data_IF_492870628301
#
_entry.id   IF_492870628301
#
_cell.length_a   1.000
_cell.length_b   1.000
_cell.length_c   1.000
_cell.angle_alpha   90.00
_cell.angle_beta   90.00
_cell.angle_gamma   90.00
#
_symmetry.space_group_name_H-M   'P 1'
#
loop_
_entity.id
_entity.type
_entity.pdbx_description
1 polymer ?
#
# COMPACT_ATOMS: atom_id res chain seq x y z
N UNK A 1 -13.84 1.33 -22.72
CA UNK A 1 -14.81 1.17 -21.59
C UNK A 1 -14.12 1.96 -20.70
N UNK A 2 -15.15 3.54 -19.90
CA UNK A 2 -14.61 3.91 -19.25
C UNK A 2 -14.51 3.33 -17.77
N UNK A 3 -12.82 2.85 -17.12
CA UNK A 3 -12.99 2.25 -16.29
C UNK A 3 -12.52 2.74 -14.82
N UNK A 4 -13.28 3.77 -14.60
CA UNK A 4 -13.13 4.40 -13.30
C UNK A 4 -14.23 4.41 -12.73
N UNK A 5 -14.21 4.90 -11.04
CA UNK A 5 -14.90 5.42 -10.30
C UNK A 5 -15.60 6.40 -10.59
N UNK A 6 -16.82 5.89 -10.18
CA UNK A 6 -18.60 6.76 -10.85
C UNK A 6 -19.60 6.91 -9.44
N UNK A 7 -20.23 7.72 -9.93
CA UNK A 7 -20.95 7.41 -8.43
C UNK A 7 -22.21 6.60 -8.25
N UNK A 8 -22.65 5.78 -9.33
CA UNK A 8 -23.02 4.28 -9.64
C UNK A 8 -22.27 3.47 -8.83
N UNK A 9 -21.55 3.79 -8.24
CA UNK A 9 -20.36 2.37 -7.42
C UNK A 9 -21.05 3.25 -6.00
N UNK A 10 -21.13 4.20 -5.89
CA UNK A 10 -21.06 4.78 -4.37
C UNK A 10 -22.41 4.13 -3.22
N UNK A 11 -21.72 3.42 -2.66
CA UNK A 11 -22.63 2.82 -1.57
C UNK A 11 -23.88 3.51 -0.54
N UNK A 12 -22.76 4.94 -0.54
CA UNK A 12 -23.19 5.91 0.59
C UNK A 12 -22.84 5.56 2.11
N UNK A 13 -21.73 4.85 2.60
CA UNK A 13 -21.37 4.20 3.32
C UNK A 13 -20.06 4.53 3.10
N UNK A 14 -18.85 5.83 3.62
CA UNK A 14 -18.06 6.46 3.30
C UNK A 14 -17.41 5.78 3.83
N UNK A 15 -16.60 5.22 4.38
CA UNK A 15 -15.56 4.09 5.13
C UNK A 15 -15.41 2.92 3.90
N UNK A 16 -16.36 2.10 3.52
CA UNK A 16 -16.51 1.51 2.06
C UNK A 16 -16.58 2.30 0.52
N UNK A 17 -16.71 3.51 0.58
CA UNK A 17 -16.61 3.90 -0.79
C UNK A 17 -15.23 4.81 -0.84
N UNK A 18 -14.68 4.88 0.33
CA UNK A 18 -12.93 5.22 0.00
C UNK A 18 -12.47 4.04 0.53
N UNK A 19 -12.61 2.98 0.44
CA UNK A 19 -11.72 1.89 0.01
C UNK A 19 -12.08 1.50 -1.23
N UNK A 20 -13.36 1.20 -1.77
CA UNK A 20 -13.37 1.18 -2.87
C UNK A 20 -12.72 2.40 -4.21
N UNK A 21 -12.61 3.13 -3.77
CA UNK A 21 -11.95 4.36 -4.41
C UNK A 21 -10.73 3.99 -4.42
N UNK A 22 -9.77 3.56 -3.35
CA UNK A 22 -8.55 3.28 -3.59
C UNK A 22 -8.67 1.72 -4.44
N UNK A 23 -9.16 0.46 -4.23
CA UNK A 23 -8.94 -0.49 -4.86
C UNK A 23 -9.24 0.28 -6.26
N UNK A 24 -10.09 1.18 -7.09
CA UNK A 24 -10.22 1.88 -8.41
C UNK A 24 -8.69 2.09 -8.66
N UNK A 25 -8.03 3.23 -7.78
CA UNK A 25 -7.09 4.04 -7.38
C UNK A 25 -5.77 2.64 -8.29
N UNK A 26 -5.53 1.96 -7.54
CA UNK A 26 -4.77 0.55 -7.73
C UNK A 26 -4.56 -0.16 -9.17
N UNK A 27 -5.94 -0.23 -9.81
CA UNK A 27 -6.41 -0.29 -10.66
C UNK A 27 -5.92 0.49 -11.97
N UNK A 28 -6.01 1.78 -11.62
CA UNK A 28 -5.34 2.56 -12.57
C UNK A 28 -4.14 2.83 -12.66
N UNK A 29 -3.63 2.71 -11.44
CA UNK A 29 -2.10 2.48 -11.31
C UNK A 29 -1.34 1.07 -12.18
N UNK A 30 -2.46 -0.16 -12.29
CA UNK A 30 -2.07 -0.93 -13.12
C UNK A 30 -1.94 -0.69 -14.72
N UNK A 31 -2.94 -0.30 -14.76
CA UNK A 31 -2.86 0.43 -16.10
C UNK A 31 -1.68 1.94 -16.33
N UNK A 32 -1.62 2.54 -15.82
CA UNK A 32 -0.33 3.22 -15.93
C UNK A 32 0.69 3.02 -16.26
N UNK A 33 0.94 1.80 -15.62
CA UNK A 33 2.65 1.03 -15.33
C UNK A 33 2.52 0.50 -16.71
N UNK A 34 1.24 -0.01 -17.53
CA UNK A 34 1.31 -0.93 -18.90
C UNK A 34 1.49 0.29 -19.76
N UNK A 35 0.93 1.37 -19.88
CA UNK A 35 1.16 2.40 -21.01
C UNK A 35 2.26 3.46 -20.98
N UNK A 36 2.95 3.06 -19.92
CA UNK A 36 3.98 3.86 -19.74
C UNK A 36 5.18 2.80 -19.85
N UNK A 37 4.78 1.67 -20.11
CA UNK A 37 6.11 0.73 -20.10
C UNK A 37 7.07 0.64 -18.84
N UNK A 38 6.69 0.96 -17.53
CA UNK A 38 7.48 0.68 -16.70
C UNK A 38 7.97 -0.54 -16.25
N UNK A 39 9.24 -0.77 -15.15
CA UNK A 39 9.78 -1.67 -15.11
C UNK A 39 8.90 -3.28 -13.97
N UNK A 40 8.96 -4.39 -14.68
CA UNK A 40 8.14 -5.38 -14.37
C UNK A 40 7.74 -5.13 -12.86
N UNK A 41 9.22 -4.67 -11.58
CA UNK A 41 8.63 -4.76 -10.25
C UNK A 41 7.62 -3.62 -9.85
N UNK A 42 7.32 -2.88 -10.72
CA UNK A 42 6.58 -1.68 -10.24
C UNK A 42 4.93 -2.40 -10.33
N UNK A 43 4.83 -3.19 -11.67
CA UNK A 43 3.43 -3.58 -12.01
C UNK A 43 3.25 -4.34 -11.03
N UNK A 44 4.33 -5.25 -10.76
CA UNK A 44 4.36 -6.20 -9.81
C UNK A 44 4.44 -5.85 -8.23
N UNK A 45 4.66 -4.67 -8.18
CA UNK A 45 3.98 -4.18 -6.76
C UNK A 45 2.63 -3.27 -6.42
N UNK A 46 2.24 -3.42 -7.42
CA UNK A 46 0.87 -2.80 -7.70
C UNK A 46 0.08 -4.04 -7.58
N UNK A 47 0.66 -4.44 -8.47
CA UNK A 47 -0.49 -6.32 -7.84
C UNK A 47 -0.31 -6.85 -6.39
N UNK A 48 0.91 -7.01 -5.92
CA UNK A 48 0.98 -7.42 -4.82
C UNK A 48 0.01 -6.40 -3.50
N UNK A 49 0.31 -5.07 -3.93
CA UNK A 49 -0.67 -4.05 -2.75
C UNK A 49 -2.08 -4.22 -3.56
N UNK A 50 -2.19 -4.24 -4.59
CA UNK A 50 -3.83 -4.90 -4.75
C UNK A 50 -4.59 -6.01 -3.99
N UNK A 51 -3.94 -6.67 -3.66
CA UNK A 51 -3.90 -8.46 -2.89
C UNK A 51 -3.86 -8.15 -1.70
N UNK A 52 -2.92 -7.09 -1.09
CA UNK A 52 -3.40 -6.41 0.69
C UNK A 52 -4.25 -5.91 0.81
N UNK A 53 -4.68 -4.91 0.04
CA UNK A 53 -6.16 -4.15 -0.27
C UNK A 53 -7.38 -4.67 -0.11
N UNK A 54 -7.65 -5.82 -1.10
CA UNK A 54 -8.95 -6.74 -0.94
C UNK A 54 -8.86 -7.12 0.08
N UNK A 55 -7.76 -7.90 1.34
CA UNK A 55 -8.10 -8.32 2.10
C UNK A 55 -8.42 -7.18 2.90
N UNK A 56 -7.96 -5.88 3.44
CA UNK A 56 -8.64 -4.98 4.13
C UNK A 56 -10.27 -5.00 4.22
N UNK A 57 -10.29 -4.10 2.80
CA UNK A 57 -12.05 -4.20 2.38
C UNK A 57 -12.96 -4.98 2.49
N UNK A 58 -12.55 -6.38 2.45
CA UNK A 58 -13.26 -7.90 2.84
C UNK A 58 -13.75 -8.00 3.97
N UNK A 59 -12.22 -7.45 4.81
CA UNK A 59 -12.26 -7.61 6.59
C UNK A 59 -13.44 -6.65 7.28
N UNK A 60 -13.18 -5.35 6.59
CA UNK A 60 -14.07 -3.76 7.15
C UNK A 60 -15.88 -4.90 6.57
N UNK A 61 -15.84 -4.96 5.49
CA UNK A 61 -17.05 -4.95 4.44
C UNK A 61 -17.67 -6.55 5.66
N UNK A 62 -16.73 -7.46 6.13
CA UNK A 62 -17.46 -8.73 7.25
C UNK A 62 -18.14 -8.56 8.04
N UNK A 63 -17.09 -7.43 8.90
CA UNK A 63 -17.52 -7.19 9.97
C UNK A 63 -18.74 -6.43 10.29
N UNK A 64 -18.98 -5.43 9.02
CA UNK A 64 -20.10 -4.29 8.93
C UNK A 64 -21.18 -5.25 8.76
N UNK A 65 -21.58 -6.22 8.00
CA UNK A 65 -21.93 -7.44 7.30
C UNK A 65 -22.87 -8.05 8.76
N UNK A 66 -21.69 -8.91 9.52
CA UNK A 66 -21.85 -9.14 10.60
C UNK A 66 -22.58 -8.56 11.66
N UNK A 67 -22.06 -7.00 11.70
CA UNK A 67 -22.86 -6.86 13.06
C UNK A 67 -24.35 -5.79 12.81
N UNK A 68 -24.11 -5.77 11.43
CA UNK A 68 -26.06 -5.21 10.62
C UNK A 68 -26.63 -6.45 10.64
N UNK A 69 -26.07 -7.57 11.02
CA UNK A 69 -27.63 -8.69 10.97
C UNK A 69 -27.62 -9.06 9.58
N UNK A 70 -26.64 -9.11 8.35
CA UNK A 70 -27.21 -9.18 7.10
C UNK A 70 -27.24 -10.37 6.50
N UNK A 71 -28.62 -11.03 6.23
CA UNK A 71 -28.93 -12.15 5.79
C UNK A 71 -28.57 -13.32 5.25
N UNK A 72 -27.76 -12.67 4.34
CA UNK A 72 -26.73 -13.16 3.13
C UNK A 72 -25.32 -13.25 3.29
N UNK A 73 -24.72 -13.06 4.39
CA UNK A 73 -23.42 -13.03 4.88
C UNK A 73 -23.01 -13.77 4.82
N UNK A 74 -22.94 -15.34 4.36
CA UNK A 74 -22.26 -16.96 4.69
C UNK A 74 -22.03 -16.85 3.09
N UNK A 75 -23.30 -16.39 2.25
CA UNK A 75 -22.92 -16.56 0.99
C UNK A 75 -21.90 -15.48 0.11
N UNK A 76 -21.96 -13.97 1.16
CA UNK A 76 -20.89 -13.28 0.55
C UNK A 76 -19.70 -13.38 0.64
N UNK A 77 -19.25 -13.28 2.00
CA UNK A 77 -18.09 -14.19 2.21
C UNK A 77 -17.40 -15.50 1.35
N UNK A 78 -18.47 -16.41 0.92
CA UNK A 78 -18.03 -17.22 0.27
C UNK A 78 -17.56 -16.85 -1.31
N UNK A 79 -18.13 -15.69 -1.69
CA UNK A 79 -17.87 -14.95 -2.66
C UNK A 79 -16.34 -14.16 -2.35
N UNK A 80 -16.26 -13.92 -1.17
CA UNK A 80 -14.76 -13.24 -0.77
C UNK A 80 -13.74 -14.30 -1.09
N UNK A 81 -13.90 -15.38 -0.73
CA UNK A 81 -12.97 -16.43 -0.86
C UNK A 81 -12.47 -16.61 -2.09
N UNK A 82 -13.29 -17.11 -3.14
CA UNK A 82 -13.48 -17.14 -4.52
C UNK A 82 -12.39 -16.21 -5.40
N UNK A 83 -12.90 -14.81 -4.88
CA UNK A 83 -12.17 -13.78 -5.15
C UNK A 83 -10.73 -13.25 -5.14
N UNK A 84 -10.49 -13.55 -3.56
CA UNK A 84 -8.96 -13.36 -2.75
C UNK A 84 -8.40 -14.67 -3.88
N UNK A 85 -8.95 -15.81 -3.77
CA UNK A 85 -8.20 -16.86 -4.33
C UNK A 85 -7.88 -16.54 -6.41
N UNK A 86 -8.38 -16.42 -6.89
CA UNK A 86 -8.58 -15.80 -8.10
C UNK A 86 -7.56 -14.41 -8.20
N UNK A 87 -7.34 -13.13 -7.35
CA UNK A 87 -6.38 -12.57 -7.53
C UNK A 87 -5.11 -12.48 -7.06
N UNK A 88 -4.76 -13.76 -6.28
CA UNK A 88 -3.62 -14.57 -5.70
C UNK A 88 -3.19 -15.52 -6.97
N UNK A 89 -4.27 -16.02 -7.38
CA UNK A 89 -3.29 -17.05 -8.62
C UNK A 89 -2.67 -15.90 -9.69
N UNK A 90 -3.33 -14.69 -9.76
CA UNK A 90 -2.67 -13.62 -11.26
C UNK A 90 -1.60 -13.36 -10.42
N UNK A 91 -1.44 -13.55 -8.55
CA UNK A 91 -0.46 -12.61 -8.59
C UNK A 91 1.00 -13.40 -7.74
N UNK A 92 0.04 -14.89 -8.64
CA UNK A 92 1.40 -15.82 -8.32
C UNK A 92 2.38 -15.94 -10.06
N UNK A 93 1.01 -16.12 -10.93
CA UNK A 93 1.51 -15.89 -12.68
C UNK A 93 2.46 -14.96 -12.53
N UNK A 94 2.22 -13.75 -11.96
CA UNK A 94 3.27 -12.70 -12.38
C UNK A 94 4.38 -12.83 -11.83
N UNK A 95 4.68 -13.22 -10.29
CA UNK A 95 5.61 -13.34 -9.82
C UNK A 95 6.33 -14.45 -10.77
N UNK A 96 5.74 -15.49 -10.81
CA UNK A 96 6.92 -16.34 -11.53
C UNK A 96 7.33 -16.52 -12.85
N UNK A 97 6.51 -15.66 -13.68
CA UNK A 97 6.42 -15.56 -15.43
C UNK A 97 5.90 -14.04 -15.64
N UNK A 98 6.34 -13.00 -15.39
CA UNK A 98 6.07 -12.02 -15.71
C UNK A 98 5.49 -11.74 -17.30
N UNK A 99 6.47 -11.58 -18.12
CA UNK A 99 6.35 -11.84 -19.64
C UNK A 99 5.34 -12.87 -19.91
N UNK A 100 4.58 -13.69 -19.29
CA UNK A 100 3.28 -14.36 -19.93
C UNK A 100 2.06 -14.13 -19.34
N UNK A 101 2.00 -13.34 -18.12
CA UNK A 101 0.59 -12.37 -18.00
C UNK A 101 0.51 -11.33 -18.24
N UNK A 102 -0.73 -11.44 -19.46
CA UNK A 102 -0.80 -10.30 -19.74
C UNK A 102 -2.10 -8.82 -19.57
N UNK A 103 -1.13 -7.91 -19.48
CA UNK A 103 -1.22 -6.89 -18.05
C UNK A 103 -3.27 -6.62 -18.77
N UNK A 104 -3.34 -6.99 -20.00
CA UNK A 104 -4.63 -6.42 -20.27
C UNK A 104 -6.11 -7.54 -19.34
N UNK A 105 -5.13 -8.79 -19.68
CA UNK A 105 -6.28 -9.68 -19.32
C UNK A 105 -5.93 -9.75 -17.48
N UNK A 106 -5.39 -9.31 -17.08
CA UNK A 106 -5.20 -8.55 -15.28
C UNK A 106 -6.23 -8.10 -15.16
N UNK A 107 -6.09 -6.77 -16.04
CA UNK A 107 -6.99 -5.34 -16.10
C UNK A 107 -8.33 -5.32 -16.27
N UNK A 108 -8.81 -6.27 -17.36
CA UNK A 108 -10.35 -6.62 -17.13
C UNK A 108 -11.02 -7.78 -16.71
N UNK A 109 -10.07 -8.60 -16.56
CA UNK A 109 -10.55 -9.90 -15.02
C UNK A 109 -10.80 -8.59 -13.48
N UNK A 110 -9.80 -8.20 -13.26
CA UNK A 110 -10.09 -7.14 -12.16
C UNK A 110 -10.93 -6.18 -12.11
N UNK A 111 -11.08 -5.23 -12.95
CA UNK A 111 -12.09 -4.78 -13.95
C UNK A 111 -13.38 -5.31 -13.45
N UNK A 112 -13.43 -6.02 -14.55
CA UNK A 112 -15.01 -7.18 -14.46
C UNK A 112 -15.62 -7.28 -13.06
N UNK A 113 -14.45 -7.96 -12.05
CA UNK A 113 -14.55 -8.58 -10.67
C UNK A 113 -15.07 -7.33 -10.08
N UNK A 114 -14.38 -6.32 -9.56
CA UNK A 114 -14.49 -5.48 -8.70
C UNK A 114 -15.85 -4.52 -9.29
N UNK A 115 -15.87 -4.18 -10.88
CA UNK A 115 -17.77 -3.81 -10.72
C UNK A 115 -18.98 -4.23 -10.67
N UNK A 116 -18.92 -5.62 -10.89
CA UNK A 116 -19.87 -6.76 -10.56
C UNK A 116 -19.91 -6.76 -9.62
N UNK A 117 -18.78 -7.30 -8.64
CA UNK A 117 -19.25 -7.39 -7.21
C UNK A 117 -19.71 -6.42 -6.36
N UNK A 118 -19.19 -5.27 -6.85
CA UNK A 118 -19.59 -3.73 -5.89
C UNK A 118 -21.36 -3.69 -6.05
N UNK A 119 -21.35 -3.75 -7.56
CA UNK A 119 -23.26 -3.58 -8.30
C UNK A 119 -24.24 -4.99 -7.82
N UNK A 120 -23.77 -5.27 -7.84
CA UNK A 120 -24.33 -7.27 -7.59
C UNK A 120 -24.75 -7.43 -6.38
N UNK A 121 -23.33 -7.47 -5.42
CA UNK A 121 -23.22 -7.75 -4.19
C UNK A 121 -22.69 -6.88 -3.06
N UNK A 122 -22.41 -6.00 -3.21
CA UNK A 122 -22.64 -4.45 -2.08
C UNK A 122 -24.07 -3.85 -2.03
N UNK A 123 -23.94 -3.33 -3.49
CA UNK A 123 -25.40 -2.90 -3.04
C UNK A 123 -26.26 -3.25 -2.60
N UNK A 124 -26.89 -4.51 -2.42
CA UNK A 124 -27.90 -5.16 -1.35
C UNK A 124 -27.75 -4.88 -0.32
N UNK A 125 -26.60 -4.91 0.72
CA UNK A 125 -26.76 -4.51 1.79
C UNK A 125 -27.01 -3.26 2.53
N UNK A 126 -26.90 -2.30 0.96
CA UNK A 126 -26.75 -1.01 1.90
C UNK A 126 -28.05 -0.69 2.42
N UNK A 127 -29.13 -0.99 2.28
CA UNK A 127 -30.33 -0.64 2.92
C UNK A 127 -30.20 -1.22 4.26
N UNK A 128 -29.74 -1.94 4.72
CA UNK A 128 -29.59 -2.87 6.18
C UNK A 128 -28.26 -1.78 6.94
N UNK A 129 -27.08 -1.37 6.09
CA UNK A 129 -26.33 -1.44 6.57
C UNK A 129 -25.70 0.06 6.95
N UNK A 130 -26.54 0.81 5.75
CA UNK A 130 -26.86 2.72 5.94
C UNK A 130 -27.37 3.53 7.43
N UNK A 131 -27.96 2.59 7.96
CA UNK A 131 -28.25 3.35 9.30
C UNK A 131 -27.64 2.88 10.39
N UNK A 132 -26.35 2.43 10.94
CA UNK A 132 -25.82 1.98 11.84
C UNK A 132 -24.50 2.56 11.32
N UNK A 133 -24.51 3.88 11.46
CA UNK A 133 -23.18 4.91 12.06
C UNK A 133 -22.27 4.24 12.98
N UNK A 134 -22.97 3.80 13.44
CA UNK A 134 -21.97 3.43 15.06
C UNK A 134 -20.70 2.61 14.34
N UNK A 135 -21.29 1.39 13.26
CA UNK A 135 -20.35 0.01 12.86
C UNK A 135 -19.67 1.24 12.04
N UNK A 136 -20.10 2.17 11.16
CA UNK A 136 -18.88 2.43 10.11
C UNK A 136 -17.76 3.38 10.69
N UNK A 137 -18.25 3.93 12.04
CA UNK A 137 -17.02 4.34 12.93
C UNK A 137 -16.13 3.50 13.03
N UNK A 138 -16.51 2.25 14.31
CA UNK A 138 -15.91 0.94 14.26
C UNK A 138 -14.86 1.02 12.89
N UNK A 139 -15.32 0.34 11.93
CA UNK A 139 -14.97 -0.23 10.81
C UNK A 139 -13.77 0.93 10.09
N UNK A 140 -13.96 1.89 10.24
CA UNK A 140 -13.43 3.10 9.57
C UNK A 140 -12.06 3.25 10.41
N UNK A 141 -11.60 2.39 11.90
CA UNK A 141 -10.36 2.50 12.82
C UNK A 141 -9.45 1.13 12.49
N UNK A 142 -9.99 0.01 11.52
CA UNK A 142 -9.11 -0.94 11.50
C UNK A 142 -8.31 -0.71 9.99
N UNK A 143 -7.14 -1.00 10.06
CA UNK A 143 -6.26 -0.27 8.71
C UNK A 143 -5.57 -0.81 8.32
N UNK A 144 -5.03 -0.98 7.19
CA UNK A 144 -4.38 -2.11 6.81
C UNK A 144 -3.13 -2.76 7.24
N UNK A 145 -3.03 -1.90 7.93
CA UNK A 145 -1.30 -2.30 9.32
C UNK A 145 -2.11 -3.18 9.98
N UNK A 146 -3.81 -3.08 10.75
CA UNK A 146 -4.19 -3.83 11.77
C UNK A 146 -4.58 -5.49 10.70
N UNK A 147 -5.17 -5.34 9.90
CA UNK A 147 -5.44 -6.63 8.85
C UNK A 147 -3.94 -7.45 8.65
N UNK A 148 -2.94 -6.79 8.38
CA UNK A 148 -1.72 -7.65 7.88
C UNK A 148 -1.14 -8.08 9.01
N UNK A 149 -1.25 -7.47 10.16
CA UNK A 149 -0.04 -7.88 11.59
C UNK A 149 -1.62 -8.69 11.92
N UNK A 150 -2.11 -9.02 12.01
CA UNK A 150 -3.42 -10.42 12.22
C UNK A 150 -2.59 -11.69 12.69
N UNK A 151 -2.42 -12.10 14.29
CA UNK A 151 -1.25 -13.01 14.34
C UNK A 151 -0.35 -12.73 14.71
N UNK A 152 0.26 -11.61 14.58
CA UNK A 152 1.98 -11.35 14.54
C UNK A 152 2.09 -10.67 16.14
N UNK A 153 2.94 -10.95 16.47
CA UNK A 153 3.98 -9.89 17.15
C UNK A 153 3.79 -8.68 16.97
N UNK A 154 2.77 -7.89 17.67
CA UNK A 154 2.42 -6.10 16.91
C UNK A 154 3.37 -5.79 16.93
N UNK A 155 3.82 -4.98 15.91
CA UNK A 155 4.87 -3.91 15.67
C UNK A 155 4.39 -2.63 15.93
N UNK A 156 4.09 -1.97 16.93
CA UNK A 156 2.98 -0.66 17.28
C UNK A 156 4.02 0.39 17.12
N UNK A 157 3.67 0.67 15.91
CA UNK A 157 4.09 2.06 15.11
C UNK A 157 2.57 2.84 15.13
N UNK A 158 2.54 3.88 15.77
CA UNK A 158 1.46 4.90 15.77
C UNK A 158 1.72 5.72 14.31
N UNK A 159 1.18 5.46 13.01
CA UNK A 159 1.24 5.23 11.98
C UNK A 159 0.41 6.88 11.80
N UNK A 160 -0.45 7.59 12.28
CA UNK A 160 -0.84 8.77 12.24
C UNK A 160 0.13 10.01 13.01
N UNK A 161 0.88 9.64 13.75
CA UNK A 161 2.01 10.53 13.90
C UNK A 161 3.43 10.62 13.54
N UNK A 162 3.72 9.97 12.11
CA UNK A 162 4.30 9.53 11.34
C UNK A 162 4.52 10.89 10.69
N UNK A 163 5.98 11.27 10.18
CA UNK A 163 6.72 11.84 9.12
C UNK A 163 7.45 11.36 8.56
N UNK A 164 6.74 10.92 7.05
CA UNK A 164 7.65 9.96 6.40
C UNK A 164 7.90 10.97 4.87
N UNK A 165 9.17 11.11 4.65
CA UNK A 165 9.55 11.65 3.05
C UNK A 165 10.31 10.22 2.49
N UNK A 166 9.09 9.93 1.24
CA UNK A 166 9.93 9.68 0.35
C UNK A 166 10.51 10.05 -0.77
N UNK A 167 11.75 9.58 -1.32
CA UNK A 167 12.60 10.24 -2.22
C UNK A 167 12.70 9.38 -3.86
N UNK A 168 12.45 9.44 -4.56
CA UNK A 168 11.87 8.04 -5.93
C UNK A 168 11.89 8.92 -6.94
N UNK A 169 12.45 8.74 -8.18
CA UNK A 169 12.49 9.56 -9.51
C UNK A 169 11.35 9.26 -10.19
N UNK A 170 10.75 7.85 -10.42
CA UNK A 170 9.41 7.33 -10.83
C UNK A 170 8.04 7.64 -9.87
N UNK A 171 7.58 8.52 -10.44
CA UNK A 171 6.26 8.69 -10.33
C UNK A 171 5.06 7.77 -10.23
N UNK A 172 5.45 6.76 -11.16
CA UNK A 172 4.65 5.96 -10.70
C UNK A 172 4.54 4.71 -9.40
N UNK A 173 5.88 4.94 -9.06
CA UNK A 173 6.07 3.97 -7.48
C UNK A 173 5.96 4.91 -6.47
N UNK A 174 5.94 6.13 -6.82
CA UNK A 174 5.36 7.02 -5.55
C UNK A 174 4.11 7.56 -5.41
N UNK A 175 3.51 7.01 -6.77
CA UNK A 175 1.76 6.99 -6.37
C UNK A 175 1.69 6.23 -5.43
N UNK A 176 2.36 4.11 -6.10
CA UNK A 176 2.35 3.49 -5.25
C UNK A 176 2.46 3.63 -3.38
N UNK A 177 3.72 4.05 -3.29
CA UNK A 177 3.96 4.30 -1.78
C UNK A 177 3.27 4.94 -1.58
N UNK A 178 2.75 6.34 -1.48
CA UNK A 178 1.57 7.23 -0.78
C UNK A 178 0.20 6.27 -0.91
N UNK A 179 -0.07 5.54 -1.43
CA UNK A 179 -1.47 5.33 -1.78
C UNK A 179 -1.02 4.11 -0.51
N UNK A 180 -0.61 3.55 0.12
CA UNK A 180 0.12 2.88 0.59
C UNK A 180 0.78 2.82 2.42
N UNK A 181 1.07 4.52 2.29
CA UNK A 181 1.33 5.10 3.91
C UNK A 181 -0.12 5.30 3.99
N UNK A 182 -0.91 6.19 3.08
CA UNK A 182 -1.95 6.53 3.48
C UNK A 182 -2.99 5.58 3.80
N UNK A 183 -3.15 4.32 3.40
CA UNK A 183 -4.04 3.31 3.76
C UNK A 183 -3.38 2.68 4.95
N UNK A 184 -1.83 3.03 5.43
CA UNK A 184 -1.48 2.72 7.28
C UNK A 184 -1.97 3.81 7.74
N UNK A 185 -1.84 4.85 7.65
CA UNK A 185 -2.83 6.03 8.26
C UNK A 185 -1.79 7.05 8.45
N UNK A 186 -0.73 7.08 7.70
CA UNK A 186 0.34 8.61 7.59
C UNK A 186 -0.52 9.56 7.59
N UNK A 187 -0.39 10.88 7.89
CA UNK A 187 -1.20 12.30 7.64
C UNK A 187 0.04 13.20 7.15
N UNK A 188 1.42 13.15 7.79
CA UNK A 188 2.45 13.58 6.88
C UNK A 188 3.32 12.73 5.64
N UNK A 189 3.31 13.27 5.16
CA UNK A 189 3.73 12.40 3.68
C UNK A 189 4.24 13.70 2.97
N UNK A 190 5.75 13.46 2.60
CA UNK A 190 6.55 14.30 2.26
C UNK A 190 7.15 13.15 -0.01
N UNK A 191 6.47 14.01 -0.62
CA UNK A 191 6.90 12.96 -1.96
C UNK A 191 8.32 13.87 -2.37
N UNK A 192 9.25 13.12 -2.86
CA UNK A 192 10.65 14.07 -3.74
C UNK A 192 11.22 13.15 -5.00
N UNK A 193 10.93 14.13 -5.55
CA UNK A 193 11.33 13.07 -7.36
C UNK A 193 12.78 13.22 -7.18
N UNK A 194 13.45 13.63 -6.14
CA UNK A 194 14.99 13.81 -6.70
C UNK A 194 15.76 13.48 -5.56
N UNK A 195 16.71 13.51 -5.14
CA UNK A 195 17.63 13.68 -4.24
C UNK A 195 17.44 14.94 -3.80
N UNK A 196 17.60 15.64 -5.02
CA UNK A 196 17.99 17.78 -4.45
C UNK A 196 16.60 18.06 -4.03
N UNK A 197 15.32 17.60 -4.12
CA UNK A 197 14.30 17.64 -3.87
C UNK A 197 14.35 17.16 -2.07
N UNK A 198 14.72 15.83 -1.97
CA UNK A 198 14.92 15.28 -0.97
C UNK A 198 15.73 16.43 0.53
N UNK A 199 16.59 16.53 -0.35
CA UNK A 199 17.37 17.66 0.60
C UNK A 199 16.84 18.89 0.88
N UNK A 200 16.24 19.17 0.13
CA UNK A 200 15.37 20.75 0.40
C UNK A 200 14.31 20.23 1.23
N UNK A 201 13.31 18.99 1.53
CA UNK A 201 12.32 18.77 2.38
C UNK A 201 12.47 18.21 3.95
N UNK A 202 14.03 17.92 4.16
CA UNK A 202 14.47 17.61 5.26
C UNK A 202 15.40 18.65 5.84
N UNK A 203 15.64 19.89 4.87
CA UNK A 203 15.94 21.14 5.88
C UNK A 203 14.82 21.74 5.89
N UNK A 204 13.30 21.88 5.60
CA UNK A 204 11.90 21.81 5.74
C UNK A 204 11.57 21.90 7.15
N UNK A 205 12.13 20.55 8.02
CA UNK A 205 11.79 20.09 9.13
C UNK A 205 11.98 18.67 9.48
N UNK A 206 12.07 18.12 10.37
CA UNK A 206 12.45 16.76 11.03
C UNK A 206 11.63 15.79 10.13
N UNK A 207 11.69 14.57 10.10
CA UNK A 207 10.55 13.74 9.22
C UNK A 207 11.28 12.03 10.51
N UNK A 208 10.16 11.30 10.63
CA UNK A 208 10.70 10.10 11.61
C UNK A 208 11.11 8.91 10.81
N UNK A 209 11.30 9.10 9.38
CA UNK A 209 11.91 8.25 8.61
C UNK A 209 11.82 8.29 7.05
N UNK A 210 12.66 8.06 6.43
CA UNK A 210 12.87 8.39 4.97
C UNK A 210 13.02 7.10 4.32
N UNK A 211 12.49 7.23 3.06
CA UNK A 211 12.22 6.27 2.26
C UNK A 211 13.04 6.48 0.69
N UNK A 212 14.00 5.49 0.14
CA UNK A 212 14.66 6.08 -0.97
C UNK A 212 14.67 5.17 -1.51
N UNK A 213 14.77 4.83 -2.70
CA UNK A 213 14.89 4.84 -3.92
C UNK A 213 16.66 4.62 -4.19
N UNK A 214 16.81 3.44 -4.56
CA UNK A 214 18.70 2.99 -4.82
C UNK A 214 19.35 3.79 -6.20
N UNK A 215 18.16 3.96 -6.99
CA UNK A 215 18.57 4.44 -8.30
C UNK A 215 17.53 5.30 -8.84
N UNK A 216 18.45 6.78 -8.25
CA UNK A 216 17.98 7.90 -9.14
C UNK A 216 18.36 8.84 -10.22
N UNK A 217 18.07 9.40 -11.36
CA UNK A 217 18.86 10.26 -12.32
C UNK A 217 19.64 11.15 -11.80
N UNK A 218 19.33 12.21 -10.79
CA UNK A 218 20.30 13.00 -10.40
C UNK A 218 21.73 12.84 -9.33
N UNK A 219 20.74 11.64 -8.72
CA UNK A 219 22.02 10.52 -7.37
C UNK A 219 21.73 9.10 -7.13
N UNK A 220 22.55 8.39 -6.76
CA UNK A 220 22.07 7.11 -5.82
C UNK A 220 21.44 7.33 -4.75
N UNK A 221 20.91 5.95 -4.11
CA UNK A 221 20.07 6.21 -2.88
C UNK A 221 21.68 6.05 -1.85
N UNK A 222 23.00 5.68 -2.13
CA UNK A 222 23.85 5.62 -1.24
C UNK A 222 24.19 7.10 -1.15
N UNK A 223 24.70 7.77 -2.25
CA UNK A 223 25.05 9.38 -2.23
C UNK A 223 24.42 10.16 -1.05
N UNK A 224 22.67 9.80 -1.36
CA UNK A 224 21.65 10.62 -0.68
C UNK A 224 22.30 10.00 0.57
N UNK A 225 21.89 8.83 1.00
CA UNK A 225 22.36 8.80 2.16
C UNK A 225 23.68 9.06 3.11
N UNK A 226 25.01 8.31 2.48
CA UNK A 226 25.81 9.12 2.74
C UNK A 226 25.89 10.68 3.38
N UNK A 227 25.69 11.26 2.33
CA UNK A 227 25.56 12.82 2.47
C UNK A 227 24.39 13.41 4.14
N UNK A 228 23.41 12.34 4.04
CA UNK A 228 22.51 12.94 5.27
C UNK A 228 23.27 12.30 6.65
N UNK A 229 23.90 11.27 6.40
CA UNK A 229 24.51 10.81 7.43
C UNK A 229 25.91 11.82 8.13
N UNK A 230 26.96 12.40 7.02
CA UNK A 230 27.51 13.18 7.38
C UNK A 230 27.42 14.95 7.73
N UNK A 231 26.06 14.90 7.47
CA UNK A 231 25.28 15.83 8.14
C UNK A 231 24.84 16.13 9.93
N UNK A 232 25.12 14.41 10.22
CA UNK A 232 24.67 13.88 12.02
C UNK A 232 23.62 13.66 12.12
N UNK A 233 22.81 13.72 11.05
CA UNK A 233 21.63 13.23 10.97
C UNK A 233 21.02 11.69 10.82
N UNK A 234 20.64 11.27 12.08
CA UNK A 234 19.99 9.82 12.08
C UNK A 234 18.94 9.18 12.00
N UNK A 235 18.41 10.23 11.21
CA UNK A 235 17.21 9.37 10.65
C UNK A 235 17.19 7.97 9.89
N UNK A 236 16.15 7.27 10.35
CA UNK A 236 16.09 6.08 9.60
C UNK A 236 15.78 6.50 8.58
N UNK A 237 16.63 5.42 7.67
CA UNK A 237 16.57 5.50 6.37
C UNK A 237 15.75 3.37 5.74
N UNK A 238 15.01 3.50 4.95
CA UNK A 238 14.75 2.56 4.06
C UNK A 238 15.17 2.69 2.84
N UNK A 239 15.76 1.89 2.21
CA UNK A 239 16.56 1.45 0.69
C UNK A 239 15.42 0.82 -0.25
N UNK A 240 14.69 1.56 -0.75
CA UNK A 240 13.87 0.35 -2.21
C UNK A 240 15.10 -0.21 -3.61
N UNK A 241 15.07 -1.22 -3.58
CA UNK A 241 15.69 -1.80 -4.50
C UNK A 241 15.68 -2.75 -5.85
N UNK A 242 15.48 -2.69 -6.63
CA UNK A 242 15.54 -3.63 -7.66
C UNK A 242 16.44 -4.99 -7.94
N UNK A 243 17.63 -4.50 -7.09
CA UNK A 243 18.45 -5.97 -7.27
C UNK A 243 18.61 -6.02 -5.28
N UNK A 244 17.92 -7.91 -5.37
CA UNK A 244 18.21 -8.32 -4.16
C UNK A 244 19.60 -9.02 -3.90
N UNK A 245 20.54 -8.84 -4.63
CA UNK A 245 22.04 -9.45 -3.97
C UNK A 245 22.60 -9.33 -2.40
N UNK A 246 23.05 -10.14 -1.95
CA UNK A 246 23.64 -9.79 -0.19
C UNK A 246 24.45 -8.92 -0.43
N UNK A 247 25.60 -8.44 -1.39
CA UNK A 247 26.54 -7.95 -1.26
C UNK A 247 25.91 -6.07 -1.41
N UNK A 248 24.87 -6.11 -2.42
CA UNK A 248 23.74 -4.80 -2.04
C UNK A 248 23.39 -4.41 -1.03
N UNK A 249 22.84 -5.43 -0.15
CA UNK A 249 22.34 -5.06 0.84
C UNK A 249 23.47 -5.08 2.06
N UNK A 250 24.47 -5.21 2.02
CA UNK A 250 25.61 -5.19 2.69
C UNK A 250 26.37 -4.01 2.53
N UNK A 251 26.25 -3.40 1.51
CA UNK A 251 26.50 -2.20 0.89
C UNK A 251 25.98 -1.07 1.30
N UNK A 252 24.68 -1.29 1.65
CA UNK A 252 23.35 -0.20 1.94
C UNK A 252 23.80 -0.04 3.32
N UNK A 253 23.73 -1.21 3.90
CA UNK A 253 23.83 -1.06 5.38
C UNK A 253 25.29 -0.34 6.42
N UNK A 254 26.56 -0.63 5.84
CA UNK A 254 27.55 -0.28 5.82
C UNK A 254 27.59 1.09 5.81
N UNK A 255 26.50 1.75 5.00
CA UNK A 255 26.70 2.89 4.36
C UNK A 255 25.52 3.93 5.38
N UNK A 256 25.14 3.11 6.01
CA UNK A 256 24.03 3.88 7.25
C UNK A 256 22.41 3.49 6.70
N UNK A 257 22.01 2.81 5.91
CA UNK A 257 20.64 2.22 6.02
C UNK A 257 20.45 1.68 6.88
N UNK A 258 19.01 1.79 7.60
CA UNK A 258 18.03 0.76 8.32
C UNK A 258 17.70 -0.69 7.84
N UNK A 259 17.44 -0.37 7.04
CA UNK A 259 17.02 -1.37 6.08
C UNK A 259 17.20 -1.25 4.67
N UNK A 260 17.13 -2.48 3.88
CA UNK A 260 17.01 -2.73 2.39
C UNK A 260 15.78 -3.32 1.67
N UNK A 261 15.17 -3.09 1.05
CA UNK A 261 13.08 -3.90 0.74
C UNK A 261 13.78 -4.16 -0.38
N UNK A 262 13.65 -4.56 -1.18
CA UNK A 262 13.25 -5.32 -2.54
C UNK A 262 12.52 -5.25 -3.51
N UNK A 263 12.09 -4.66 -4.84
CA UNK A 263 11.27 -4.65 -5.31
C UNK A 263 10.48 -6.00 -6.01
N UNK A 264 9.33 -6.40 -6.38
CA UNK A 264 8.49 -5.53 -5.79
C UNK A 264 8.35 -5.57 -4.49
N UNK A 265 7.22 -4.94 -4.10
CA UNK A 265 7.21 -4.85 -2.83
C UNK A 265 5.55 -5.19 -2.74
N UNK A 266 5.09 -5.80 -1.38
CA UNK A 266 3.44 -5.89 -1.45
C UNK A 266 3.34 -5.05 0.05
N UNK A 267 2.24 -4.71 0.32
CA UNK A 267 1.85 -3.91 1.46
C UNK A 267 2.61 -4.47 3.21
N UNK A 268 2.22 -5.89 3.17
CA UNK A 268 2.73 -6.36 4.11
C UNK A 268 4.57 -6.49 4.15
N UNK A 269 5.35 -6.35 3.11
CA UNK A 269 6.45 -6.32 3.09
C UNK A 269 7.06 -5.00 3.64
N UNK A 270 6.39 -4.11 3.25
CA UNK A 270 6.37 -2.57 3.10
C UNK A 270 6.42 -2.31 4.37
N UNK A 271 5.46 -2.60 4.73
CA UNK A 271 4.60 -2.13 6.54
C UNK A 271 5.47 -3.00 7.63
N UNK A 272 6.36 -3.87 7.47
CA UNK A 272 7.55 -4.83 7.86
C UNK A 272 8.71 -4.45 8.36
N UNK A 273 8.98 -3.66 6.77
CA UNK A 273 10.19 -3.37 6.97
C UNK A 273 10.57 -1.55 7.59
N UNK A 274 8.99 -0.39 7.20
CA UNK A 274 9.60 0.83 7.62
C UNK A 274 9.09 0.16 9.43
N UNK A 275 8.03 -0.48 9.51
CA UNK A 275 8.17 -0.42 11.18
C UNK A 275 9.26 -0.89 11.70
N UNK A 276 10.31 -2.18 11.10
CA UNK A 276 11.11 -2.72 11.89
C UNK A 276 12.61 -1.53 12.05
N UNK A 277 12.66 -0.38 11.31
CA UNK A 277 13.49 0.58 11.63
C UNK A 277 13.45 1.41 12.36
N UNK A 278 11.99 2.04 12.27
CA UNK A 278 11.61 2.78 13.38
C UNK A 278 12.06 1.93 14.74
N UNK A 279 12.34 2.88 15.53
CA UNK A 279 12.52 3.09 17.28
C UNK A 279 11.37 3.11 18.02
N UNK A 280 11.66 1.76 18.95
CA UNK A 280 10.56 1.42 19.77
C UNK A 280 10.08 2.94 20.37
N UNK A 281 9.14 3.01 20.90
CA UNK A 281 7.76 4.07 21.10
C UNK A 281 8.59 4.67 22.23
N UNK A 282 8.86 5.52 23.20
CA UNK A 282 9.48 5.69 24.52
C UNK A 282 8.17 4.87 25.17
N UNK A 283 8.59 4.20 26.51
CA UNK A 283 7.37 3.87 26.98
C UNK A 283 6.36 5.21 27.74
N UNK A 284 5.26 5.04 27.66
CA UNK A 284 4.28 6.01 28.21
C UNK A 284 3.87 5.81 29.34
N UNK A 285 4.79 7.18 30.27
CA UNK A 285 5.01 7.51 31.40
C UNK A 285 3.98 7.68 32.22
N UNK A 286 2.82 6.78 32.42
CA UNK A 286 1.74 6.57 32.93
C UNK A 286 1.35 7.57 34.28
#
# INVERSE_FOLDING_TARGET
MDMRWGPKYETGIAVIDKDHRILFDLFEQTQQCVDDGEESFVLGSVIASLLDYVRLHFHREEILLDRCGYSALGAHQQLHVELKAAVELIAQRFKDHPERVGVREIRNFLWVWLSEHILGEDMPYVGVCMPRTDIHEEIAKITLADVLNEGKKRMCCDWPSLRVLVVDDNANFQRLLKTLLLAFGVKDLRLAGSAAEGFRKLAHGPVDVVICDWLMDDMNGLDFMKTIRESGDETPILILSGFGDEAFRNKACNSGANAVLEKPISANSFLQAVSGILPEAPPVEI
#
